data_IF_641167571953
#
_entry.id   IF_641167571953
#
_cell.length_a   1.000
_cell.length_b   1.000
_cell.length_c   1.000
_cell.angle_alpha   90.00
_cell.angle_beta   90.00
_cell.angle_gamma   90.00
#
_symmetry.space_group_name_H-M   'P 1'
#
loop_
_entity.id
_entity.type
_entity.pdbx_description
1 polymer ?
#
# COMPACT_ATOMS: atom_id res chain seq x y z
N UNK A 1 15.47 10.69 -23.78
CA UNK A 1 15.89 9.46 -23.81
C UNK A 1 14.07 8.65 -23.59
N UNK A 2 14.06 7.49 -25.02
CA UNK A 2 12.35 7.08 -24.59
C UNK A 2 12.58 6.12 -23.69
N UNK A 3 12.13 6.60 -22.68
CA UNK A 3 11.91 5.24 -20.85
C UNK A 3 11.26 4.25 -21.30
N UNK A 4 10.97 3.72 -22.84
CA UNK A 4 9.84 2.61 -23.12
C UNK A 4 9.56 2.62 -24.42
N UNK A 5 10.55 1.86 -25.13
CA UNK A 5 11.01 1.30 -26.05
C UNK A 5 9.59 0.15 -26.65
N UNK A 6 8.72 -0.25 -25.99
CA UNK A 6 8.03 -1.32 -26.53
C UNK A 6 6.58 -1.46 -25.45
N UNK A 7 5.52 -1.08 -26.16
CA UNK A 7 4.16 -0.78 -25.97
C UNK A 7 3.80 -2.06 -24.57
N UNK A 8 4.31 -2.73 -25.28
CA UNK A 8 4.17 -4.05 -24.12
C UNK A 8 4.26 -3.84 -22.48
N UNK A 9 5.75 -3.73 -22.40
CA UNK A 9 6.22 -3.02 -21.37
C UNK A 9 5.99 -2.00 -20.50
N UNK A 10 5.52 -1.35 -21.18
CA UNK A 10 4.57 0.09 -21.09
C UNK A 10 3.16 -0.44 -20.24
N UNK A 11 2.43 -1.30 -20.74
CA UNK A 11 1.35 -2.07 -20.34
C UNK A 11 1.82 -2.76 -19.15
N UNK A 12 2.43 -3.48 -19.37
CA UNK A 12 2.93 -4.35 -17.89
C UNK A 12 3.56 -3.40 -17.03
N UNK A 13 3.57 -2.43 -16.96
CA UNK A 13 4.05 -1.12 -15.93
C UNK A 13 3.52 -0.88 -15.57
N UNK A 14 2.25 -0.59 -16.19
CA UNK A 14 1.14 0.47 -15.78
C UNK A 14 0.39 -0.63 -14.95
N UNK A 15 -0.24 -1.85 -15.57
CA UNK A 15 -0.60 -2.64 -14.92
C UNK A 15 -0.30 -3.05 -13.01
N UNK A 16 1.12 -3.48 -13.52
CA UNK A 16 1.47 -4.20 -12.20
C UNK A 16 2.32 -3.02 -11.01
N UNK A 17 3.26 -1.91 -12.23
CA UNK A 17 3.76 -1.28 -11.28
C UNK A 17 3.35 0.09 -10.78
N UNK A 18 2.59 0.30 -11.11
CA UNK A 18 1.28 1.98 -10.35
C UNK A 18 1.17 1.41 -9.89
N UNK A 19 0.05 -0.04 -9.15
CA UNK A 19 -0.23 -0.25 -7.53
C UNK A 19 0.63 -0.17 -6.95
N UNK A 20 1.81 -0.73 -6.90
CA UNK A 20 3.09 -0.77 -6.42
C UNK A 20 3.65 0.73 -6.00
N UNK A 21 3.73 1.60 -6.78
CA UNK A 21 4.36 2.71 -6.53
C UNK A 21 3.38 3.97 -5.81
N UNK A 22 2.24 3.26 -5.99
CA UNK A 22 1.05 4.11 -5.08
C UNK A 22 0.92 3.35 -3.75
N UNK A 23 0.69 2.04 -3.30
CA UNK A 23 0.99 1.44 -2.36
C UNK A 23 2.27 2.15 -1.51
N UNK A 24 3.63 2.03 -1.91
CA UNK A 24 4.80 2.69 -1.11
C UNK A 24 4.88 4.28 -1.20
N UNK A 25 4.18 5.60 -1.75
CA UNK A 25 3.76 6.51 -1.75
C UNK A 25 2.89 6.54 -0.76
N UNK A 26 1.82 5.50 -0.41
CA UNK A 26 0.97 5.82 0.56
C UNK A 26 1.27 4.96 2.08
N UNK A 27 2.34 4.67 2.11
CA UNK A 27 3.45 4.20 3.46
C UNK A 27 3.28 4.83 5.09
N UNK A 28 3.94 6.30 4.30
CA UNK A 28 4.21 6.91 4.97
C UNK A 28 2.68 7.52 5.88
N UNK A 29 1.53 7.42 5.14
CA UNK A 29 0.52 8.23 5.34
C UNK A 29 -0.67 6.75 6.04
N UNK A 30 -0.76 5.59 5.62
CA UNK A 30 -1.05 4.54 6.33
C UNK A 30 -0.44 4.63 7.86
N UNK A 31 1.02 4.48 7.55
CA UNK A 31 1.85 4.16 9.01
C UNK A 31 1.30 5.53 9.82
N UNK A 32 1.53 6.60 9.32
CA UNK A 32 0.62 7.94 10.63
C UNK A 32 -0.52 7.36 11.16
N UNK A 33 -1.32 7.14 10.21
CA UNK A 33 -3.21 7.21 10.37
C UNK A 33 -3.14 6.13 11.82
N UNK A 34 -2.44 4.68 11.31
CA UNK A 34 -2.46 3.68 12.31
C UNK A 34 -1.54 3.81 13.06
N UNK A 35 -0.78 5.01 12.93
CA UNK A 35 -0.01 5.18 14.62
C UNK A 35 -1.11 6.03 15.78
N UNK A 36 -1.67 6.85 14.54
CA UNK A 36 -2.42 8.11 15.74
C UNK A 36 -4.13 7.60 16.13
N UNK A 37 -4.18 6.55 15.47
CA UNK A 37 -5.65 6.13 15.64
C UNK A 37 -4.94 4.53 16.28
N UNK A 38 -4.51 3.79 16.57
CA UNK A 38 -4.54 2.51 17.54
C UNK A 38 -3.04 2.97 18.41
N UNK A 39 -2.18 3.91 18.11
CA UNK A 39 -1.36 3.97 19.50
C UNK A 39 -1.51 4.41 20.47
N UNK A 40 -2.69 5.45 20.73
CA UNK A 40 -3.32 5.76 22.57
C UNK A 40 -4.13 4.62 22.89
N UNK A 41 -4.51 3.69 21.88
CA UNK A 41 -5.53 2.64 22.20
C UNK A 41 -4.37 1.53 23.20
N UNK A 42 -3.18 1.20 21.79
CA UNK A 42 -2.39 0.05 22.12
C UNK A 42 -0.79 0.32 23.54
N UNK A 43 -0.96 1.73 23.63
CA UNK A 43 -0.42 1.89 24.57
C UNK A 43 -0.83 1.92 26.22
N UNK A 44 -2.34 1.98 25.72
CA UNK A 44 -3.17 1.97 27.56
C UNK A 44 -3.23 0.25 27.66
N UNK A 45 -3.04 -0.59 27.07
CA UNK A 45 -3.09 -2.06 27.59
C UNK A 45 -1.70 -2.50 27.37
N UNK A 46 -0.73 -2.17 26.37
CA UNK A 46 0.71 -2.82 26.19
C UNK A 46 1.63 -1.59 26.75
N UNK A 47 2.27 -1.54 28.01
CA UNK A 47 3.14 -0.35 28.61
C UNK A 47 4.76 -0.02 27.59
N UNK A 48 4.36 -1.20 26.87
CA UNK A 48 5.99 -1.49 26.07
C UNK A 48 6.20 -1.00 24.54
N UNK A 49 6.48 -0.10 24.48
CA UNK A 49 6.56 1.29 23.26
C UNK A 49 6.85 0.30 22.21
N UNK A 50 7.95 -0.73 22.59
CA UNK A 50 8.86 -1.60 21.09
C UNK A 50 7.39 -2.84 20.81
N UNK A 51 6.68 -3.58 21.49
CA UNK A 51 5.38 -4.35 21.24
C UNK A 51 4.20 -3.57 20.29
N UNK A 52 4.45 -2.29 20.71
CA UNK A 52 3.17 -1.13 20.37
C UNK A 52 4.16 -0.82 18.88
N UNK A 53 4.83 -0.52 18.73
CA UNK A 53 5.62 -0.55 17.56
C UNK A 53 5.42 -1.45 16.55
N UNK A 54 5.87 -2.70 16.96
CA UNK A 54 6.21 -3.77 15.94
C UNK A 54 4.89 -4.25 15.67
N UNK A 55 3.70 -4.20 16.60
CA UNK A 55 1.85 -4.34 15.91
C UNK A 55 2.08 -3.14 15.05
N UNK A 56 1.58 -1.79 15.17
CA UNK A 56 1.78 -1.18 14.27
C UNK A 56 2.19 -1.34 12.84
N UNK A 57 4.08 -1.52 13.02
CA UNK A 57 4.32 -2.48 11.56
C UNK A 57 3.83 -3.34 11.06
N UNK A 58 3.67 -4.10 11.29
CA UNK A 58 3.01 -5.51 11.21
C UNK A 58 1.46 -5.07 10.53
N UNK A 59 0.85 -4.39 11.22
CA UNK A 59 -0.46 -3.71 10.68
C UNK A 59 -0.85 -2.84 9.59
N UNK A 60 0.77 -1.88 9.64
CA UNK A 60 0.80 -0.82 8.29
C UNK A 60 0.97 -1.92 7.04
N UNK A 61 2.22 -2.94 6.99
CA UNK A 61 2.37 -3.75 6.14
C UNK A 61 1.04 -4.51 5.76
N UNK A 62 0.14 -4.87 6.47
CA UNK A 62 -1.33 -5.62 6.29
C UNK A 62 -2.45 -4.67 5.24
N UNK A 63 -1.73 -3.17 5.96
CA UNK A 63 -2.89 -2.48 5.29
C UNK A 63 -2.17 -1.72 4.04
N UNK A 64 -0.76 -2.04 3.65
CA UNK A 64 -0.57 -2.11 2.35
C UNK A 64 -1.16 -2.91 1.03
N UNK A 65 -0.42 -4.37 1.57
CA UNK A 65 -1.20 -5.40 0.85
C UNK A 65 -2.31 -5.56 0.88
N UNK A 66 -3.31 -4.76 1.42
CA UNK A 66 -4.62 -5.11 1.43
C UNK A 66 -4.76 -3.44 0.56
N UNK A 67 -4.17 -2.83 0.19
CA UNK A 67 -4.18 -1.37 -0.18
C UNK A 67 -3.83 -2.16 -2.21
N UNK A 68 -2.73 -2.48 -2.15
CA UNK A 68 -2.44 -3.17 -3.35
C UNK A 68 -3.44 -3.91 -4.12
N UNK A 69 -3.95 -4.76 -3.10
CA UNK A 69 -5.04 -5.85 -3.51
C UNK A 69 -6.43 -5.19 -3.94
N UNK A 70 -6.57 -3.73 -3.77
CA UNK A 70 -7.63 -3.27 -3.68
C UNK A 70 -7.92 -2.47 -5.31
N UNK A 71 -5.92 -1.79 -5.05
CA UNK A 71 -5.85 -1.47 -6.09
C UNK A 71 -5.59 -2.03 -7.53
N UNK A 72 -5.56 -3.08 -7.43
CA UNK A 72 -5.52 -4.33 -8.45
C UNK A 72 -6.82 -4.75 -8.59
N UNK A 73 -7.52 -4.93 -7.96
CA UNK A 73 -9.03 -5.21 -7.89
C UNK A 73 -9.88 -3.91 -8.86
N UNK A 74 -9.64 -2.78 -8.33
CA UNK A 74 -10.15 -1.23 -9.11
C UNK A 74 -9.15 -1.14 -10.31
N UNK A 75 -8.45 -1.72 -10.69
CA UNK A 75 -7.76 -1.44 -12.02
C UNK A 75 -8.03 -2.52 -13.08
N UNK A 76 -8.70 -3.92 -12.27
CA UNK A 76 -9.08 -4.57 -13.23
C UNK A 76 -10.56 -3.82 -13.93
N UNK A 77 -11.33 -3.48 -12.90
CA UNK A 77 -12.50 -2.68 -12.93
C UNK A 77 -12.68 -1.91 -14.09
N UNK A 78 -11.83 -0.61 -14.04
CA UNK A 78 -11.26 0.29 -14.28
C UNK A 78 -10.42 0.11 -16.04
N UNK A 79 -9.88 -0.98 -16.35
CA UNK A 79 -8.78 -1.37 -17.20
C UNK A 79 -9.08 -2.74 -18.03
N UNK A 80 -10.22 -3.43 -17.33
CA UNK A 80 -10.57 -4.93 -17.92
C UNK A 80 -12.26 -4.74 -19.00
N UNK A 81 -12.78 -3.31 -18.68
CA UNK A 81 -13.89 -3.38 -20.03
C UNK A 81 -13.21 -3.21 -20.94
N UNK A 82 -12.27 -3.30 -21.83
CA UNK A 82 -11.71 -3.29 -23.23
C UNK A 82 -10.51 -3.69 -23.53
N UNK A 83 -10.27 -5.20 -23.18
CA UNK A 83 -9.18 -5.91 -24.08
C UNK A 83 -9.61 -7.13 -24.61
#
# INVERSE_FOLDING_TARGET
MKFFPDEEKKKRFMKNGLPVMFAVAWTPIIWMVLAAVLGPVLERVLPVWQLVVLIIAMLSVLAMVMLVRLFRILGLKFFGENG
#
